data_IF_055508971300
#
_entry.id   IF_055508971300
#
_cell.length_a   1.000
_cell.length_b   1.000
_cell.length_c   1.000
_cell.angle_alpha   90.00
_cell.angle_beta   90.00
_cell.angle_gamma   90.00
#
_symmetry.space_group_name_H-M   'P 1'
#
loop_
_entity.id
_entity.type
_entity.pdbx_description
1 polymer ?
#
# COMPACT_ATOMS: atom_id res chain seq x y z
N UNK A 1 0.26 -11.07 -5.29
CA UNK A 1 1.42 -10.43 -4.15
C UNK A 1 1.30 -11.92 -3.39
N UNK A 2 2.91 -12.42 -3.18
CA UNK A 2 3.11 -13.07 -2.02
C UNK A 2 4.06 -12.95 -0.98
N UNK A 3 4.35 -11.47 -0.79
CA UNK A 3 5.09 -11.08 0.21
C UNK A 3 4.13 -9.97 0.89
N UNK A 4 5.27 -9.03 1.03
CA UNK A 4 5.23 -7.30 1.81
C UNK A 4 4.90 -6.14 0.02
N UNK A 5 3.84 -5.69 -0.01
CA UNK A 5 3.91 -4.68 -0.66
C UNK A 5 3.85 -3.51 -0.09
N UNK A 6 4.83 -2.73 1.07
CA UNK A 6 4.64 -1.55 1.82
C UNK A 6 4.52 -0.52 0.31
N UNK A 7 4.60 1.03 1.14
CA UNK A 7 4.54 1.90 0.52
C UNK A 7 4.79 1.90 -0.78
N UNK A 8 5.75 2.32 -1.57
CA UNK A 8 5.89 2.54 -3.12
C UNK A 8 5.41 1.05 -3.79
N UNK A 9 5.82 -0.07 -3.44
CA UNK A 9 5.54 -1.15 -3.52
C UNK A 9 3.94 -1.47 -3.67
N UNK A 10 3.21 -1.53 -2.90
CA UNK A 10 1.69 -0.75 -2.29
C UNK A 10 1.19 0.24 -3.71
N UNK A 11 2.03 1.09 -4.20
CA UNK A 11 1.54 1.99 -4.69
C UNK A 11 1.60 1.82 -6.20
N UNK A 12 3.18 0.48 -6.53
CA UNK A 12 3.20 -0.02 -7.47
C UNK A 12 1.98 -0.82 -7.71
N UNK A 13 1.49 -1.47 -7.10
CA UNK A 13 0.72 -2.88 -7.01
C UNK A 13 -1.20 -1.86 -7.19
N UNK A 14 -1.50 -0.67 -6.59
CA UNK A 14 -2.82 0.26 -6.68
C UNK A 14 -2.73 0.73 -8.15
N UNK A 15 -1.63 0.89 -9.06
CA UNK A 15 -1.38 1.06 -10.32
C UNK A 15 -1.99 -0.35 -11.19
N UNK A 16 -1.73 -1.19 -11.14
CA UNK A 16 -2.14 -2.75 -11.82
C UNK A 16 -3.96 -2.70 -11.83
N UNK A 17 -4.14 -2.94 -12.94
CA UNK A 17 -5.62 -3.35 -12.90
C UNK A 17 -6.12 -4.36 -11.86
N UNK A 18 -5.92 -5.76 -11.60
CA UNK A 18 -5.98 -6.19 -10.81
C UNK A 18 -5.23 -6.53 -9.55
N UNK A 19 -5.15 -7.09 -8.67
CA UNK A 19 -4.48 -7.54 -7.24
C UNK A 19 -5.10 -8.96 -6.91
N UNK A 20 -4.05 -9.92 -6.29
CA UNK A 20 -4.46 -11.10 -5.91
C UNK A 20 -3.11 -11.43 -4.67
N UNK A 21 -3.77 -11.45 -3.49
CA UNK A 21 -3.14 -12.00 -2.82
C UNK A 21 -3.47 -13.34 -1.50
N UNK A 22 -1.47 -13.93 -1.33
CA UNK A 22 -1.66 -14.75 -0.76
C UNK A 22 -1.87 -15.05 0.67
N UNK A 23 -2.98 -15.90 1.04
CA UNK A 23 -3.26 -15.76 2.56
C UNK A 23 -2.10 -16.35 3.37
N UNK A 24 -1.43 -15.61 4.35
CA UNK A 24 -0.66 -15.54 4.97
C UNK A 24 0.81 -15.53 4.75
N UNK A 25 0.61 -14.71 3.65
CA UNK A 25 1.69 -13.99 3.04
C UNK A 25 2.32 -12.88 2.54
N UNK A 26 0.61 -11.97 1.83
CA UNK A 26 0.96 -10.88 1.40
C UNK A 26 0.38 -9.93 2.66
N UNK A 27 0.92 -9.00 2.53
CA UNK A 27 0.74 -8.02 3.41
C UNK A 27 0.88 -6.47 2.85
N UNK A 28 -0.05 -5.74 2.58
CA UNK A 28 0.03 -4.50 2.12
C UNK A 28 0.28 -3.16 3.21
N UNK A 29 0.55 -2.05 2.76
CA UNK A 29 1.10 -0.59 4.01
C UNK A 29 1.15 0.39 3.39
N UNK A 30 0.66 1.18 3.75
CA UNK A 30 1.15 2.71 3.50
C UNK A 30 1.73 3.72 4.70
N UNK A 31 3.03 2.95 5.26
CA UNK A 31 3.40 3.31 6.49
C UNK A 31 4.30 4.94 6.37
N UNK A 32 4.16 5.54 5.14
CA UNK A 32 5.17 6.96 5.38
C UNK A 32 4.68 7.71 6.32
N UNK A 33 3.28 7.88 6.28
CA UNK A 33 3.06 8.96 7.49
C UNK A 33 4.08 8.84 8.81
N UNK A 34 4.26 7.38 9.03
CA UNK A 34 5.42 7.21 10.33
C UNK A 34 6.63 7.73 10.45
N UNK A 35 7.70 7.91 9.05
CA UNK A 35 8.83 8.77 8.68
C UNK A 35 8.47 10.21 8.34
N UNK A 36 7.49 10.74 8.70
CA UNK A 36 7.39 12.05 8.78
C UNK A 36 6.82 12.45 7.28
N UNK A 37 6.43 11.39 6.20
CA UNK A 37 6.34 11.62 4.89
C UNK A 37 4.70 11.71 4.56
N UNK A 38 4.53 11.37 3.15
CA UNK A 38 3.11 10.94 2.73
C UNK A 38 3.46 10.05 1.88
N UNK A 39 2.82 8.81 1.57
CA UNK A 39 2.77 8.36 0.10
C UNK A 39 2.61 9.61 -1.21
N UNK A 40 3.62 9.08 -2.21
CA UNK A 40 4.07 9.97 -3.26
C UNK A 40 4.32 9.47 -4.45
N UNK A 41 3.87 8.18 -4.69
CA UNK A 41 3.84 7.72 -5.69
C UNK A 41 2.11 6.84 -6.28
N UNK A 42 1.33 7.99 -5.96
CA UNK A 42 -0.35 7.58 -6.25
C UNK A 42 -1.05 6.96 -5.17
N UNK A 43 -0.50 6.78 -4.12
CA UNK A 43 -1.02 5.83 -2.67
C UNK A 43 -2.39 6.64 -2.35
N UNK A 44 -1.98 8.20 -1.91
CA UNK A 44 -3.48 8.80 -1.49
C UNK A 44 -4.23 9.08 -3.39
N UNK A 45 -4.30 9.05 -3.78
CA UNK A 45 -4.79 9.15 -4.45
C UNK A 45 -5.79 7.60 -5.59
N UNK A 46 -5.01 6.80 -5.14
CA UNK A 46 -5.99 5.51 -5.97
C UNK A 46 -6.35 4.55 -5.28
N UNK A 47 -5.88 4.66 -3.40
CA UNK A 47 -5.98 4.11 -2.32
C UNK A 47 -8.10 4.68 -1.92
N UNK A 48 -7.96 5.80 -2.04
CA UNK A 48 -9.36 6.31 -1.55
C UNK A 48 -10.57 5.83 -2.69
N UNK A 49 -10.08 5.94 -4.03
CA UNK A 49 -11.03 5.59 -4.91
C UNK A 49 -11.30 3.80 -5.21
N UNK A 50 -10.16 3.36 -4.37
CA UNK A 50 -10.78 2.31 -4.71
C UNK A 50 -11.43 1.28 -3.23
N UNK A 51 -10.94 1.77 -1.79
CA UNK A 51 -11.39 1.51 -0.76
C UNK A 51 -12.72 2.48 0.06
N UNK A 52 -12.64 3.72 -0.12
CA UNK A 52 -13.24 4.79 -0.11
C UNK A 52 -12.16 5.67 1.19
N UNK A 53 -12.90 6.78 1.35
CA UNK A 53 -11.99 7.83 2.41
C UNK A 53 -11.50 7.46 3.42
N UNK A 54 -12.67 6.80 4.11
CA UNK A 54 -12.62 6.26 5.50
C UNK A 54 -11.30 5.16 5.71
N UNK A 55 -11.37 3.99 5.37
CA UNK A 55 -10.48 3.23 4.85
C UNK A 55 -8.87 3.28 4.31
N UNK A 56 -9.32 4.43 3.63
CA UNK A 56 -7.90 4.86 2.97
C UNK A 56 -7.28 5.94 4.07
N UNK A 57 -7.65 6.45 4.80
CA UNK A 57 -7.22 7.32 6.19
C UNK A 57 -6.62 6.36 7.07
N UNK A 58 -7.79 5.49 7.36
CA UNK A 58 -7.50 4.11 8.66
C UNK A 58 -5.70 3.72 8.12
N UNK A 59 -6.09 3.22 6.90
CA UNK A 59 -4.70 2.38 6.33
C UNK A 59 -3.29 3.54 5.99
N UNK A 60 -3.39 4.91 5.82
CA UNK A 60 -2.56 5.68 5.59
C UNK A 60 -1.83 6.72 6.74
N UNK A 61 -3.07 6.63 7.78
CA UNK A 61 -2.81 7.40 8.89
C UNK A 61 -2.14 6.74 10.09
N UNK A 62 -2.68 5.13 10.26
CA UNK A 62 -2.37 4.08 10.90
C UNK A 62 -1.20 3.69 10.34
N UNK A 63 -0.76 3.46 8.84
CA UNK A 63 0.57 2.91 8.80
C UNK A 63 0.48 1.38 9.30
N UNK A 64 -0.33 0.90 9.38
CA UNK A 64 0.00 -0.47 9.87
C UNK A 64 0.00 -2.00 8.89
N UNK A 65 0.26 -2.78 8.30
CA UNK A 65 0.00 -3.93 8.46
C UNK A 65 -1.31 -4.53 8.11
N UNK A 66 -1.66 -4.45 6.39
CA UNK A 66 -2.95 -5.30 6.23
C UNK A 66 -2.73 -6.46 5.59
N UNK A 67 -3.07 -7.69 6.10
CA UNK A 67 -2.73 -9.09 5.52
C UNK A 67 -4.02 -9.00 4.53
N UNK A 68 -3.57 -10.03 3.57
CA UNK A 68 -4.25 -10.57 2.44
C UNK A 68 -5.78 -10.48 2.66
N UNK A 69 -6.76 -11.20 3.89
CA UNK A 69 -8.23 -11.40 4.21
C UNK A 69 -8.82 -10.04 4.68
N UNK A 70 -7.76 -8.81 4.89
CA UNK A 70 -8.70 -8.33 4.83
C UNK A 70 -8.61 -6.81 4.42
N UNK A 71 -7.23 -6.60 3.34
CA UNK A 71 -7.16 -6.01 1.91
C UNK A 71 -8.40 -6.60 1.37
N UNK A 72 -8.61 -7.95 1.07
CA UNK A 72 -10.27 -8.22 0.01
C UNK A 72 -11.03 -7.36 0.99
N UNK A 73 -11.46 -7.52 2.12
CA UNK A 73 -12.64 -7.06 3.04
C UNK A 73 -12.41 -5.50 2.49
N UNK A 74 -11.73 -5.05 2.26
CA UNK A 74 -11.32 -4.02 2.17
C UNK A 74 -11.86 -3.29 0.68
N UNK A 75 -11.52 -4.09 -0.15
CA UNK A 75 -11.77 -4.15 -1.65
C UNK A 75 -9.85 -3.34 -1.86
N UNK A 76 -9.04 -3.29 -1.36
CA UNK A 76 -7.73 -3.49 -1.40
C UNK A 76 -6.68 -4.05 -2.43
N UNK A 77 -7.20 -5.38 -2.63
CA UNK A 77 -7.24 -6.48 -3.72
C UNK A 77 -8.66 -7.26 -4.02
N UNK A 78 -8.22 -7.47 -5.07
CA UNK A 78 -9.62 -8.73 -6.03
C UNK A 78 -10.13 -9.79 -5.17
N UNK A 79 -9.25 -10.60 -4.63
CA UNK A 79 -9.18 -11.86 -3.61
C UNK A 79 -7.55 -12.10 -2.58
N UNK A 80 -7.98 -13.15 -1.61
CA UNK A 80 -6.91 -13.18 -0.96
C UNK A 80 -7.67 -15.10 -1.26
N UNK A 81 -6.51 -15.59 -1.68
CA UNK A 81 -6.69 -16.84 -2.12
C UNK A 81 -5.01 -17.80 -1.22
N UNK A 82 -5.64 -19.41 -1.06
CA UNK A 82 -4.17 -19.82 -0.23
C UNK A 82 -3.28 -19.44 -1.35
N UNK A 83 -1.86 -19.90 -0.94
CA UNK A 83 -0.42 -19.62 -1.03
C UNK A 83 -0.50 -20.85 -2.61
N UNK A 84 -0.80 -21.86 -2.26
CA UNK A 84 -0.48 -22.76 -3.69
C UNK A 84 -1.54 -22.78 -4.92
N UNK A 85 -2.66 -21.82 -4.44
CA UNK A 85 -3.53 -21.69 -5.34
C UNK A 85 -3.54 -20.52 -6.08
N UNK A 86 -2.89 -19.56 -5.63
CA UNK A 86 -2.91 -18.30 -6.15
C UNK A 86 -2.20 -17.65 -7.43
N UNK A 87 -0.93 -18.74 -7.67
CA UNK A 87 -0.79 -18.83 -8.89
C UNK A 87 -1.03 -19.48 -9.68
N UNK A 88 -1.94 -20.62 -9.55
CA UNK A 88 -2.87 -21.14 -10.94
C UNK A 88 -4.03 -20.53 -11.04
N UNK A 89 -4.55 -19.84 -10.24
CA UNK A 89 -5.70 -19.07 -10.40
C UNK A 89 -5.25 -17.63 -11.39
N UNK A 90 -4.10 -17.28 -11.33
CA UNK A 90 -3.72 -16.00 -12.46
C UNK A 90 -3.23 -16.69 -12.98
N UNK A 91 -2.64 -17.04 -13.23
CA UNK A 91 -2.76 -17.77 -14.74
C UNK A 91 -3.23 -18.10 -15.27
N UNK A 92 -4.52 -18.80 -14.85
CA UNK A 92 -5.87 -19.08 -15.35
C UNK A 92 -6.36 -17.85 -16.19
N UNK A 93 -6.96 -16.85 -15.09
CA UNK A 93 -7.11 -15.76 -15.45
C UNK A 93 -6.41 -15.14 -16.77
N UNK A 94 -5.42 -15.29 -16.77
CA UNK A 94 -4.80 -14.39 -17.32
C UNK A 94 -4.85 -14.94 -18.74
N UNK A 95 -5.01 -16.21 -18.98
CA UNK A 95 -4.97 -17.21 -20.12
C UNK A 95 -6.43 -16.86 -20.60
N UNK A 96 -7.26 -16.91 -19.97
CA UNK A 96 -8.57 -16.75 -20.25
C UNK A 96 -8.75 -15.44 -21.22
N UNK A 97 -8.10 -13.96 -20.52
CA UNK A 97 -8.41 -12.99 -20.39
C UNK A 97 -7.67 -12.90 -22.00
N UNK A 98 -6.04 -13.41 -21.97
CA UNK A 98 -5.62 -13.30 -23.20
C UNK A 98 -5.68 -14.17 -24.89
N UNK A 99 -7.33 -14.88 -24.42
CA UNK A 99 -7.46 -15.97 -25.82
C UNK A 99 -9.01 -15.16 -26.23
N UNK A 100 -9.46 -13.87 -25.37
CA UNK A 100 -10.68 -12.83 -25.81
C UNK A 100 -10.09 -11.81 -27.04
N UNK A 101 -10.84 -10.85 -27.98
CA UNK A 101 -10.41 -10.02 -28.40
C UNK A 101 -9.47 -8.53 -27.65
N UNK A 102 -8.68 -8.50 -28.34
CA UNK A 102 -7.46 -7.41 -27.76
C UNK A 102 -8.62 -6.61 -28.09
N UNK A 103 -9.07 -5.87 -29.19
CA UNK A 103 -9.57 -4.70 -29.43
C UNK A 103 -10.96 -4.24 -28.57
N UNK A 104 -11.34 -5.64 -28.10
CA UNK A 104 -13.09 -5.90 -26.95
C UNK A 104 -12.08 -5.53 -25.42
N UNK A 105 -10.77 -6.15 -25.24
CA UNK A 105 -10.62 -5.64 -23.99
C UNK A 105 -9.96 -4.58 -23.72
N UNK A 106 -9.32 -3.47 -24.92
CA UNK A 106 -8.93 -2.59 -24.74
C UNK A 106 -10.18 -1.63 -24.62
N UNK A 107 -11.54 -1.68 -25.22
CA UNK A 107 -12.13 -0.91 -25.04
C UNK A 107 -12.94 -1.23 -24.09
N UNK A 108 -13.02 -2.65 -23.14
CA UNK A 108 -13.89 -2.56 -22.21
C UNK A 108 -13.01 -1.69 -20.94
N UNK A 109 -11.36 -1.73 -21.18
CA UNK A 109 -10.76 -1.13 -20.06
C UNK A 109 -10.61 0.00 -20.46
N UNK A 110 -11.02 1.02 -21.58
CA UNK A 110 -11.08 2.53 -21.34
C UNK A 110 -12.54 3.19 -20.77
N UNK A 111 -13.43 2.34 -20.89
CA UNK A 111 -14.67 2.43 -20.66
C UNK A 111 -15.08 2.07 -19.34
N UNK A 112 -13.98 1.47 -18.67
CA UNK A 112 -14.20 1.23 -17.28
C UNK A 112 -13.54 2.30 -16.58
N UNK A 113 -12.16 2.80 -17.42
CA UNK A 113 -11.53 3.72 -16.83
C UNK A 113 -12.07 5.37 -16.98
N UNK A 114 -13.37 5.64 -18.10
CA UNK A 114 -13.62 6.61 -18.11
C UNK A 114 -14.73 6.80 -16.87
N UNK A 115 -15.39 5.90 -16.26
CA UNK A 115 -16.38 6.18 -14.88
C UNK A 115 -15.36 6.30 -13.66
N UNK A 116 -13.97 6.68 -13.84
CA UNK A 116 -13.40 7.12 -12.50
C UNK A 116 -13.13 9.08 -12.70
N UNK A 117 -12.98 9.59 -11.88
CA UNK A 117 -12.47 11.26 -12.19
C UNK A 117 -11.16 10.83 -12.60
N UNK A 118 -10.59 11.93 -13.25
CA UNK A 118 -9.58 12.54 -13.85
C UNK A 118 -8.52 11.84 -12.57
N UNK A 119 -7.20 11.19 -12.20
CA UNK A 119 -5.89 10.85 -11.22
C UNK A 119 -5.20 12.13 -11.01
N UNK A 120 -5.15 13.06 -12.14
CA UNK A 120 -3.83 13.84 -12.64
C UNK A 120 -3.82 14.97 -11.83
N UNK A 121 -5.08 15.71 -11.68
CA UNK A 121 -4.82 17.09 -10.62
C UNK A 121 -4.44 16.67 -9.29
N UNK A 122 -5.27 15.52 -8.92
CA UNK A 122 -5.18 14.74 -7.45
C UNK A 122 -3.32 14.32 -7.65
N UNK A 123 -2.36 13.86 -8.47
CA UNK A 123 -1.19 13.69 -8.24
C UNK A 123 -0.92 14.93 -7.83
N UNK A 124 -0.73 15.87 -9.10
CA UNK A 124 -0.08 16.95 -8.48
C UNK A 124 -0.34 17.84 -6.90
N UNK A 125 -1.20 17.64 -7.32
CA UNK A 125 -1.49 18.06 -4.96
C UNK A 125 -0.96 16.78 -4.20
N UNK A 126 -0.79 15.87 -4.55
CA UNK A 126 0.17 14.48 -3.60
C UNK A 126 1.61 14.78 -4.19
N UNK A 127 2.20 15.07 -4.97
CA UNK A 127 3.31 15.64 -5.31
C UNK A 127 3.58 16.95 -4.50
N UNK A 128 2.95 18.02 -4.93
CA UNK A 128 2.91 19.25 -4.35
C UNK A 128 3.43 19.03 -2.07
N UNK A 129 1.84 18.02 -1.43
CA UNK A 129 2.20 17.88 -0.14
C UNK A 129 3.43 17.13 0.11
N UNK A 130 3.49 16.04 -0.69
CA UNK A 130 5.17 15.30 -0.28
C UNK A 130 6.44 16.01 -0.22
N UNK A 131 6.38 17.00 -1.21
CA UNK A 131 7.38 17.95 -1.28
C UNK A 131 7.01 18.20 0.10
N UNK A 132 6.24 19.30 0.35
CA UNK A 132 6.73 20.08 1.68
C UNK A 132 6.81 19.09 2.94
N UNK A 133 6.46 17.80 3.22
CA UNK A 133 6.38 16.46 4.29
C UNK A 133 8.17 16.41 3.95
N UNK A 134 8.67 16.28 3.14
CA UNK A 134 9.54 16.02 2.70
C UNK A 134 10.90 16.91 3.19
N UNK A 135 10.90 18.01 2.95
CA UNK A 135 11.41 19.33 3.31
C UNK A 135 11.47 19.65 4.40
N UNK A 136 10.41 19.00 5.60
CA UNK A 136 10.50 18.92 6.78
C UNK A 136 11.94 18.84 7.92
N UNK A 137 11.95 19.37 9.02
CA UNK A 137 13.63 18.72 9.53
C UNK A 137 13.14 17.30 10.78
N UNK A 138 11.76 17.32 10.83
CA UNK A 138 11.38 16.08 11.69
C UNK A 138 11.07 15.39 10.63
N UNK A 139 10.96 15.19 9.22
CA UNK A 139 10.88 13.90 8.34
C UNK A 139 12.11 13.89 7.77
N UNK A 140 13.26 14.74 7.87
CA UNK A 140 14.68 14.14 7.48
C UNK A 140 15.14 13.48 9.24
N UNK A 141 14.82 13.92 10.03
CA UNK A 141 15.20 13.21 11.26
C UNK A 141 14.56 12.14 11.82
N UNK A 142 13.46 11.31 11.04
CA UNK A 142 12.82 10.66 11.42
C UNK A 142 13.61 9.40 10.19
N UNK A 143 13.65 9.95 8.70
CA UNK A 143 13.85 8.84 7.75
C UNK A 143 15.79 8.76 8.17
N UNK A 144 16.34 9.71 8.87
CA UNK A 144 18.04 9.26 9.50
C UNK A 144 18.05 8.15 10.25
N UNK A 145 16.52 8.07 11.20
CA UNK A 145 16.40 7.41 12.28
C UNK A 145 16.17 5.67 11.96
N UNK A 146 15.37 5.92 11.20
CA UNK A 146 14.63 4.61 10.04
C UNK A 146 16.25 4.27 9.38
N UNK A 147 16.98 4.75 9.04
CA UNK A 147 18.14 4.28 8.27
C UNK A 147 19.23 3.56 9.10
N UNK A 148 19.58 4.41 10.20
CA UNK A 148 20.03 4.43 11.30
C UNK A 148 19.73 2.37 12.33
N UNK A 149 18.71 2.38 11.62
CA UNK A 149 17.76 1.59 12.63
C UNK A 149 17.97 0.26 11.22
N UNK A 150 18.69 -0.09 10.41
CA UNK A 150 18.78 -0.85 9.89
C UNK A 150 17.21 -0.93 8.35
N UNK A 151 16.59 0.62 8.22
CA UNK A 151 15.38 0.47 7.18
C UNK A 151 16.20 0.38 5.48
N UNK A 152 15.37 -0.42 5.26
CA UNK A 152 15.38 -0.98 3.51
C UNK A 152 16.41 -2.43 3.75
N UNK A 153 16.86 -3.06 4.93
CA UNK A 153 17.27 -4.21 4.83
C UNK A 153 16.41 -5.03 5.19
N UNK A 154 16.60 -6.63 4.24
CA UNK A 154 15.22 -7.43 4.38
C UNK A 154 15.03 -7.85 6.32
N UNK A 155 15.49 -7.34 6.67
CA UNK A 155 15.37 -8.33 8.33
C UNK A 155 14.63 -7.06 9.21
N UNK A 156 14.75 -5.76 8.64
CA UNK A 156 13.68 -4.98 9.14
C UNK A 156 12.69 -4.30 8.42
N UNK A 157 12.57 -4.90 7.21
CA UNK A 157 11.37 -4.61 6.21
C UNK A 157 10.43 -6.07 6.21
N UNK A 158 10.58 -7.06 6.93
CA UNK A 158 9.95 -8.25 8.01
C UNK A 158 9.28 -7.92 9.00
N UNK A 159 9.90 -7.04 9.31
CA UNK A 159 9.58 -6.73 11.05
C UNK A 159 9.29 -5.49 11.44
N UNK A 160 8.63 -4.26 10.16
CA UNK A 160 8.44 -2.86 10.13
C UNK A 160 7.53 -2.59 10.77
N UNK A 161 6.23 -3.70 11.20
CA UNK A 161 5.03 -2.92 11.59
C UNK A 161 5.59 -2.97 12.95
N UNK A 162 6.28 -3.80 13.90
CA UNK A 162 6.63 -3.47 15.38
C UNK A 162 7.94 -2.62 15.23
N UNK A 163 9.00 -2.57 14.07
CA UNK A 163 9.79 -1.32 14.31
C UNK A 163 8.62 0.13 14.83
N UNK A 164 8.26 0.55 13.86
CA UNK A 164 6.74 1.73 13.88
C UNK A 164 6.05 1.91 15.30
N UNK A 165 5.60 0.69 15.63
CA UNK A 165 4.34 0.38 16.75
C UNK A 165 5.97 0.97 18.51
N UNK A 166 6.67 0.84 18.42
CA UNK A 166 8.06 0.53 19.47
C UNK A 166 8.18 2.68 19.60
N UNK A 167 7.79 3.04 18.65
CA UNK A 167 8.23 4.60 18.67
C UNK A 167 7.08 5.58 18.85
N UNK A 168 6.17 4.46 18.95
CA UNK A 168 5.07 5.23 19.52
C UNK A 168 4.79 6.04 20.92
N UNK A 169 5.03 7.23 21.08
CA UNK A 169 4.93 7.89 22.58
C UNK A 169 3.96 7.23 23.63
N UNK A 170 2.76 6.68 22.98
CA UNK A 170 2.13 5.34 23.87
C UNK A 170 2.70 4.24 24.52
N UNK A 171 3.55 4.13 23.83
CA UNK A 171 4.19 2.77 23.61
C UNK A 171 5.73 3.27 25.30
N UNK A 172 6.09 4.42 25.41
CA UNK A 172 7.25 4.62 25.86
C UNK A 172 6.61 5.25 27.05
N UNK A 173 4.79 5.54 27.35
CA UNK A 173 4.46 5.76 28.55
C UNK A 173 3.49 4.28 28.80
N UNK A 174 3.38 3.43 28.73
CA UNK A 174 3.36 1.95 28.83
C UNK A 174 4.82 1.37 29.77
N UNK A 175 5.90 1.82 28.76
CA UNK A 175 7.24 0.77 29.30
C UNK A 175 7.44 1.82 30.56
N UNK A 176 7.68 2.61 30.83
CA UNK A 176 7.51 3.76 31.81
C UNK A 176 6.57 3.44 33.12
N UNK A 177 5.51 3.01 33.06
CA UNK A 177 4.55 2.60 34.63
C UNK A 177 5.12 1.13 34.49
N UNK A 178 5.62 0.43 33.81
CA UNK A 178 5.99 -1.24 34.26
C UNK A 178 7.48 -1.42 34.81
N UNK A 179 8.29 -0.36 34.98
CA UNK A 179 9.31 -0.13 35.91
C UNK A 179 9.48 0.85 36.88
#
# INVERSE_FOLDING_TARGET
IEGRARGGGSELALSCDMRFGAIGRAVLAQPEVALGIIPGGSGTQRLPRLIGRARALEVILGGDDVPAELAERYGYINRALPADEIGPFVARLAYRIASFPAEAIALAKAAVQAAEPPVVDGLLEEAHCFNQAVATPEARARMAAFLAAGGQTRDVELALGTLLEIRSPMNEAVTRRRT
#
